data_IF_371783227065
#
_entry.id   IF_371783227065
#
_cell.length_a   1.000
_cell.length_b   1.000
_cell.length_c   1.000
_cell.angle_alpha   90.00
_cell.angle_beta   90.00
_cell.angle_gamma   90.00
#
_symmetry.space_group_name_H-M   'P 1'
#
loop_
_entity.id
_entity.type
_entity.pdbx_description
1 polymer ?
#
# COMPACT_ATOMS: atom_id res chain seq x y z
N UNK A 1 -2.36 -14.68 27.62
CA UNK A 1 -1.91 -15.42 26.41
C UNK A 1 -1.14 -14.50 25.36
N UNK A 2 -0.18 -14.71 24.33
CA UNK A 2 0.41 -14.37 23.55
C UNK A 2 -0.47 -13.68 22.39
N UNK A 3 -1.37 -12.86 22.16
CA UNK A 3 -2.39 -12.90 20.89
C UNK A 3 -1.51 -13.21 19.68
N UNK A 4 -1.78 -14.02 19.18
CA UNK A 4 -1.29 -14.88 18.14
C UNK A 4 -1.72 -14.38 16.95
N UNK A 5 -0.77 -13.68 16.40
CA UNK A 5 -1.04 -12.85 15.06
C UNK A 5 -1.27 -13.91 13.83
N UNK A 6 -2.72 -14.00 13.54
CA UNK A 6 -3.31 -14.58 12.39
C UNK A 6 -3.18 -13.54 10.84
N UNK A 7 -1.31 -13.62 10.77
CA UNK A 7 -1.03 -12.80 8.96
C UNK A 7 -2.20 -13.52 8.04
N UNK A 8 -2.38 -14.92 8.20
CA UNK A 8 -3.85 -15.43 7.50
C UNK A 8 -4.90 -14.08 6.96
N UNK A 9 -5.83 -14.41 8.17
CA UNK A 9 -6.76 -13.71 8.53
C UNK A 9 -6.28 -11.95 8.49
N UNK A 10 -5.61 -11.37 8.58
CA UNK A 10 -5.38 -9.79 8.70
C UNK A 10 -4.81 -9.57 7.45
N UNK A 11 -4.35 -10.38 6.67
CA UNK A 11 -3.90 -10.32 4.49
C UNK A 11 -5.29 -10.23 4.15
N UNK A 12 -6.65 -11.08 4.61
CA UNK A 12 -7.52 -11.12 3.83
C UNK A 12 -8.10 -9.99 4.34
N UNK A 13 -8.68 -9.33 5.79
CA UNK A 13 -8.85 -7.99 5.65
C UNK A 13 -8.44 -7.05 4.87
N UNK A 14 -7.25 -6.69 4.77
CA UNK A 14 -6.49 -6.04 4.03
C UNK A 14 -6.74 -5.81 2.54
N UNK A 15 -7.01 -7.38 2.20
CA UNK A 15 -6.97 -7.28 0.67
C UNK A 15 -8.80 -7.00 0.18
N UNK A 16 -9.60 -7.39 1.41
CA UNK A 16 -10.98 -7.28 1.50
C UNK A 16 -11.40 -5.63 1.08
N UNK A 17 -10.49 -4.76 1.86
CA UNK A 17 -10.80 -3.43 2.00
C UNK A 17 -10.15 -2.58 0.65
N UNK A 18 -8.97 -3.13 0.17
CA UNK A 18 -8.52 -3.19 -1.33
C UNK A 18 -9.70 -3.21 -1.85
N UNK A 19 -10.22 -4.50 -2.35
CA UNK A 19 -10.99 -4.87 -3.13
C UNK A 19 -12.56 -3.54 -3.12
N UNK A 20 -12.88 -3.73 -2.06
CA UNK A 20 -14.13 -2.60 -1.64
C UNK A 20 -13.85 -0.96 -2.22
N UNK A 21 -12.40 -0.71 -2.15
CA UNK A 21 -12.21 0.16 -2.71
C UNK A 21 -11.71 0.14 -4.45
N UNK A 22 -11.35 -0.90 -4.78
CA UNK A 22 -11.49 -1.13 -6.55
C UNK A 22 -9.68 -0.59 -6.39
N UNK A 23 -8.92 -0.84 -5.63
CA UNK A 23 -7.63 -0.59 -5.09
C UNK A 23 -6.54 -1.89 -5.87
N UNK A 24 -7.00 -2.74 -6.88
CA UNK A 24 -6.31 -3.50 -6.87
C UNK A 24 -5.07 -3.86 -7.93
N UNK A 25 -5.31 -2.46 -8.53
CA UNK A 25 -4.47 -2.12 -9.48
C UNK A 25 -3.22 -1.78 -9.07
N UNK A 26 -3.14 -1.04 -7.84
CA UNK A 26 -2.24 -0.33 -7.15
C UNK A 26 -0.98 -1.64 -6.72
N UNK A 27 0.34 -1.24 -6.57
CA UNK A 27 1.23 -1.86 -6.50
C UNK A 27 1.54 -2.29 -4.63
N UNK A 28 1.16 -3.52 -4.43
CA UNK A 28 0.93 -3.57 -2.54
C UNK A 28 2.08 -5.10 -2.10
N UNK A 29 2.15 -5.53 -1.58
CA UNK A 29 2.81 -6.42 -0.54
C UNK A 29 2.65 -6.62 0.41
N UNK A 30 1.89 -7.57 1.09
CA UNK A 30 1.45 -7.96 2.49
C UNK A 30 2.43 -8.91 2.65
N UNK A 31 2.63 -8.56 4.52
CA UNK A 31 3.47 -9.81 5.19
C UNK A 31 5.07 -10.40 4.39
N UNK A 32 5.24 -9.47 3.51
CA UNK A 32 6.41 -10.00 2.88
C UNK A 32 7.28 -8.40 2.56
N UNK A 33 8.36 -8.48 3.46
CA UNK A 33 9.50 -7.47 3.57
C UNK A 33 10.08 -7.34 2.21
N UNK A 34 11.13 -8.45 2.03
CA UNK A 34 12.02 -8.73 1.16
C UNK A 34 11.36 -8.89 -0.23
N UNK A 35 9.93 -8.76 -0.69
CA UNK A 35 9.67 -8.92 -2.00
C UNK A 35 10.20 -7.57 -2.73
N UNK A 36 10.98 -8.02 -4.02
CA UNK A 36 11.40 -6.71 -4.94
C UNK A 36 10.01 -6.51 -5.70
N UNK A 37 9.44 -5.67 -5.61
CA UNK A 37 8.29 -4.72 -6.54
C UNK A 37 8.38 -3.53 -6.41
N UNK A 38 8.70 -2.96 -7.65
CA UNK A 38 8.83 -1.29 -7.69
C UNK A 38 7.66 -0.98 -8.13
N UNK A 39 7.92 0.01 -7.32
CA UNK A 39 6.45 1.65 -7.17
C UNK A 39 5.42 0.96 -5.78
N UNK A 40 5.59 -0.45 -5.30
CA UNK A 40 5.16 -1.06 -4.31
C UNK A 40 5.20 -0.34 -2.67
N UNK A 41 3.64 -0.44 -1.98
CA UNK A 41 3.43 -0.04 -0.91
C UNK A 41 3.70 -1.63 0.18
N UNK A 42 4.43 -1.49 1.09
CA UNK A 42 4.65 -3.03 1.90
C UNK A 42 4.09 -2.27 3.46
N UNK A 43 3.51 -3.40 3.43
CA UNK A 43 3.00 -3.64 4.99
C UNK A 43 3.19 -4.90 6.01
N UNK A 44 4.27 -4.51 6.90
CA UNK A 44 5.07 -5.97 7.23
C UNK A 44 4.86 -5.99 8.38
N UNK A 45 5.64 -7.10 9.06
CA UNK A 45 5.30 -7.32 10.40
C UNK A 45 7.07 -7.48 10.71
N UNK A 46 7.74 -6.48 11.78
CA UNK A 46 9.09 -6.61 12.49
C UNK A 46 9.60 -6.15 13.79
N UNK A 47 9.77 -6.91 14.40
CA UNK A 47 10.30 -6.23 15.98
C UNK A 47 8.78 -5.67 16.63
N UNK A 48 8.19 -6.56 16.72
CA UNK A 48 6.79 -6.34 17.21
C UNK A 48 6.10 -5.35 16.53
N UNK A 49 6.03 -4.66 15.42
CA UNK A 49 5.59 -3.90 15.19
C UNK A 49 4.83 -4.23 13.51
N UNK A 50 3.77 -3.10 13.41
CA UNK A 50 3.58 -3.26 11.68
C UNK A 50 4.19 -1.94 11.29
N UNK A 51 4.92 -2.45 9.93
CA UNK A 51 5.76 -1.54 9.44
C UNK A 51 5.54 -1.09 7.78
N UNK A 52 5.06 0.23 7.76
CA UNK A 52 4.92 0.28 6.35
C UNK A 52 5.76 1.78 5.58
N UNK A 53 5.94 1.07 3.73
CA UNK A 53 7.06 2.14 3.71
C UNK A 53 6.85 2.23 2.30
N UNK A 54 6.98 2.95 1.15
CA UNK A 54 6.82 2.72 -0.41
C UNK A 54 8.07 2.48 -1.13
N UNK A 55 7.89 1.91 -2.13
CA UNK A 55 9.35 1.59 -3.06
C UNK A 55 9.73 2.73 -4.28
N UNK A 56 10.21 2.62 -4.71
CA UNK A 56 10.97 3.18 -5.96
C UNK A 56 11.64 2.53 -7.19
N UNK A 57 11.69 2.77 -8.36
CA UNK A 57 11.67 2.15 -9.77
C UNK A 57 12.76 0.94 -9.38
N UNK A 58 14.20 1.14 -8.75
CA UNK A 58 14.77 -0.18 -7.98
C UNK A 58 14.23 -0.74 -6.58
N UNK A 59 13.42 -0.44 -6.23
CA UNK A 59 13.13 -1.11 -5.17
C UNK A 59 13.75 -0.71 -3.85
N UNK A 60 14.24 0.40 -3.63
CA UNK A 60 14.32 0.62 -2.67
C UNK A 60 13.48 1.88 -2.22
N UNK A 61 14.10 1.96 -0.95
CA UNK A 61 12.39 2.15 0.78
C UNK A 61 12.74 3.46 0.12
N UNK A 62 11.53 4.29 0.13
CA UNK A 62 10.80 5.93 -0.34
C UNK A 62 10.58 6.32 0.93
N UNK A 63 11.51 7.21 1.17
CA UNK A 63 10.89 8.19 2.36
C UNK A 63 10.71 7.50 3.97
N UNK A 64 9.99 7.73 4.75
CA UNK A 64 10.09 7.04 6.18
C UNK A 64 9.89 5.63 6.11
N UNK A 65 9.86 4.71 6.68
CA UNK A 65 9.18 3.86 7.18
C UNK A 65 8.57 3.80 8.64
N UNK A 66 6.88 3.92 8.81
CA UNK A 66 6.19 4.41 9.56
C UNK A 66 5.63 3.14 10.34
N UNK A 67 5.42 2.91 11.50
CA UNK A 67 5.19 2.00 12.45
C UNK A 67 4.60 1.83 13.26
N UNK A 68 3.51 1.22 13.80
CA UNK A 68 2.67 0.86 13.71
C UNK A 68 2.07 -0.36 15.18
N UNK A 69 1.75 -0.03 16.16
CA UNK A 69 1.50 -1.05 17.50
C UNK A 69 0.31 -2.17 17.42
N UNK A 70 -0.59 -0.83 16.67
CA UNK A 70 -2.14 -2.19 16.08
C UNK A 70 -2.28 -2.36 14.77
N UNK A 71 -3.06 -3.43 14.51
CA UNK A 71 -3.10 -3.53 13.34
C UNK A 71 -4.24 -2.70 12.98
N UNK A 72 -5.30 -2.10 13.23
CA UNK A 72 -6.23 -1.29 12.71
C UNK A 72 -5.85 -0.04 12.05
N UNK A 73 -4.75 0.31 13.05
CA UNK A 73 -4.35 1.56 12.46
C UNK A 73 -3.40 1.51 11.17
N UNK A 74 -2.36 0.45 11.12
CA UNK A 74 -1.78 0.04 10.21
C UNK A 74 -2.45 -0.02 8.83
N UNK A 75 -3.26 -0.46 8.82
CA UNK A 75 -4.28 -0.79 7.92
C UNK A 75 -5.14 0.52 7.39
N UNK A 76 -5.70 0.93 8.30
CA UNK A 76 -5.94 2.53 7.84
C UNK A 76 -5.30 3.42 7.19
N UNK A 77 -4.09 3.66 7.31
CA UNK A 77 -3.08 4.07 7.40
C UNK A 77 -2.54 3.65 6.21
N UNK A 78 -2.51 2.06 5.51
CA UNK A 78 -1.74 1.81 4.94
C UNK A 78 -2.84 1.82 3.33
N UNK A 79 -3.83 1.71 3.36
CA UNK A 79 -5.53 1.86 2.37
C UNK A 79 -5.49 3.56 1.98
N UNK A 80 -5.53 4.36 2.93
CA UNK A 80 -5.26 5.77 2.73
C UNK A 80 -4.33 5.83 1.97
N UNK A 81 -2.79 5.67 2.17
CA UNK A 81 -1.79 4.96 1.46
C UNK A 81 -1.96 5.36 -0.35
N UNK A 82 -2.23 4.07 -0.50
CA UNK A 82 -3.36 3.25 -1.62
C UNK A 82 -3.76 4.84 -2.21
N UNK A 83 -5.08 5.24 -1.31
CA UNK A 83 -6.04 5.78 -2.20
C UNK A 83 -5.45 7.78 -2.62
N UNK A 84 -4.47 8.04 -1.92
CA UNK A 84 -3.52 9.64 -1.92
C UNK A 84 -2.33 9.10 -3.08
N UNK A 85 -1.89 8.39 -3.34
CA UNK A 85 -1.33 7.71 -4.50
C UNK A 85 -2.09 7.22 -5.87
N UNK A 86 -3.35 7.12 -5.93
CA UNK A 86 -4.22 7.23 -6.83
C UNK A 86 -4.29 8.87 -7.00
N UNK A 87 -4.92 9.37 -6.20
CA UNK A 87 -4.56 11.11 -6.56
C UNK A 87 -3.80 11.49 -7.02
N UNK A 88 -2.78 11.35 -6.37
CA UNK A 88 -1.35 11.66 -7.11
C UNK A 88 -1.56 11.52 -8.27
N UNK A 89 -1.40 10.10 -8.81
CA UNK A 89 -1.46 9.84 -10.06
C UNK A 89 -2.45 10.25 -11.22
N UNK A 90 -3.51 10.64 -10.83
CA UNK A 90 -4.15 11.26 -11.26
C UNK A 90 -4.06 12.81 -11.93
N UNK A 91 -4.04 13.27 -10.40
CA UNK A 91 -2.93 14.98 -10.49
C UNK A 91 -2.03 15.24 -11.76
N UNK A 92 -1.06 13.87 -11.60
CA UNK A 92 0.05 14.08 -12.26
C UNK A 92 -0.23 13.84 -14.11
N UNK A 93 -0.90 13.06 -14.24
CA UNK A 93 -2.05 12.97 -15.84
C UNK A 93 -2.84 14.28 -15.95
N UNK A 94 -3.41 15.15 -15.33
CA UNK A 94 -3.96 16.02 -15.24
C UNK A 94 -2.95 17.29 -15.76
N UNK A 95 -1.66 17.69 -15.26
CA UNK A 95 -0.72 18.73 -15.61
C UNK A 95 0.49 18.04 -16.37
N UNK A 96 0.22 16.98 -17.53
CA UNK A 96 0.90 16.51 -18.21
C UNK A 96 2.19 15.83 -17.99
N UNK A 97 2.49 14.76 -16.54
CA UNK A 97 3.09 14.05 -16.27
C UNK A 97 2.70 12.62 -16.12
N UNK A 98 4.09 11.46 -16.60
CA UNK A 98 3.83 10.38 -16.58
C UNK A 98 3.23 9.79 -15.37
N UNK A 99 2.58 9.00 -15.20
CA UNK A 99 2.44 7.99 -13.73
C UNK A 99 3.37 7.46 -13.78
N UNK A 100 4.24 6.77 -12.83
CA UNK A 100 5.13 6.08 -12.00
C UNK A 100 5.38 4.48 -13.10
N UNK A 101 3.42 4.14 -13.30
CA UNK A 101 2.97 2.72 -13.88
C UNK A 101 1.99 2.45 -14.87
N UNK A 102 1.74 1.74 -15.50
CA UNK A 102 0.31 2.27 -16.03
C UNK A 102 -0.83 1.32 -15.17
N UNK A 103 -2.23 1.91 -14.81
CA UNK A 103 -2.82 1.20 -14.43
C UNK A 103 -4.52 1.89 -14.53
N UNK A 104 -5.68 1.27 -14.49
CA UNK A 104 -7.08 1.59 -14.97
C UNK A 104 -7.10 2.84 -13.92
N UNK A 105 -6.43 2.99 -12.63
CA UNK A 105 -7.12 3.89 -11.79
C UNK A 105 -6.80 5.35 -12.02
N UNK A 106 -5.54 5.59 -12.99
CA UNK A 106 -5.06 6.86 -13.18
C UNK A 106 -6.31 7.68 -14.07
N UNK A 107 -6.58 6.86 -15.15
CA UNK A 107 -7.69 7.26 -15.80
C UNK A 107 -9.77 7.28 -15.63
N UNK A 108 -9.53 6.52 -14.42
CA UNK A 108 -10.68 6.71 -13.92
C UNK A 108 -11.17 8.18 -13.64
N UNK A 109 -11.69 9.30 -14.35
CA UNK A 109 -12.67 10.07 -13.82
C UNK A 109 -13.70 9.82 -12.48
N UNK A 110 -14.16 10.29 -11.76
CA UNK A 110 -15.27 10.05 -10.59
C UNK A 110 -16.33 10.62 -11.40
N UNK A 111 -17.02 9.51 -12.14
CA UNK A 111 -18.45 9.63 -12.34
C UNK A 111 -19.43 9.53 -11.10
#
# INVERSE_FOLDING_TARGET
MKDILDFKFMKQDVEKEIKEKKLESIHYVLFDENKNLPWAFHLFYRDGKFMINGRDDRSYVMGRTVAFDDFNEAEYFFINKLEHFVESNRFKLKIGKKPYYSSPLWDKTDE
#
